data_IF_905260715904
#
_entry.id   IF_905260715904
#
_cell.length_a   1.000
_cell.length_b   1.000
_cell.length_c   1.000
_cell.angle_alpha   90.00
_cell.angle_beta   90.00
_cell.angle_gamma   90.00
#
_symmetry.space_group_name_H-M   'P 1'
#
loop_
_entity.id
_entity.type
_entity.pdbx_description
1 polymer ?
#
# COMPACT_ATOMS: atom_id res chain seq x y z
N UNK A 1 -23.92 -0.33 30.33
CA UNK A 1 -23.61 -0.89 30.38
C UNK A 1 -22.97 -2.08 30.16
N UNK A 2 -21.43 -1.47 29.68
CA UNK A 2 -20.54 -2.88 28.39
C UNK A 2 -20.09 -3.77 29.26
N UNK A 3 -20.20 -4.63 28.71
CA UNK A 3 -19.66 -6.44 29.31
C UNK A 3 -18.29 -6.50 29.01
N UNK A 4 -16.97 -7.05 29.76
CA UNK A 4 -16.39 -7.28 28.70
C UNK A 4 -15.99 -8.48 28.80
N UNK A 5 -15.72 -9.64 27.87
CA UNK A 5 -15.24 -10.53 28.14
C UNK A 5 -13.95 -11.09 27.72
N UNK A 6 -13.19 -11.82 28.59
CA UNK A 6 -11.89 -12.26 28.13
C UNK A 6 -11.70 -13.76 28.00
N UNK A 7 -10.87 -13.87 26.55
CA UNK A 7 -10.84 -15.14 25.95
C UNK A 7 -9.57 -15.12 25.71
N UNK A 8 -9.24 -16.25 26.41
CA UNK A 8 -7.29 -16.68 25.84
C UNK A 8 -7.66 -17.78 25.04
N UNK A 9 -7.26 -16.87 23.46
CA UNK A 9 -7.50 -18.59 22.38
C UNK A 9 -5.98 -18.54 22.33
N UNK A 10 -5.67 -19.79 23.05
CA UNK A 10 -4.46 -20.47 22.71
C UNK A 10 -5.67 -22.51 22.50
N UNK A 11 -6.11 -22.37 20.99
CA UNK A 11 -6.79 -23.32 21.10
C UNK A 11 -6.19 -23.96 19.42
N UNK A 12 -4.74 -24.65 19.09
CA UNK A 12 -4.71 -25.25 17.75
C UNK A 12 -5.93 -26.26 17.29
N UNK A 13 -6.44 -26.07 16.32
CA UNK A 13 -7.16 -26.98 15.82
C UNK A 13 -6.24 -28.43 15.64
N UNK A 14 -6.58 -29.16 16.31
CA UNK A 14 -6.61 -31.15 15.90
C UNK A 14 -6.85 -31.06 14.87
N UNK A 15 -6.37 -31.31 13.82
CA UNK A 15 -7.32 -31.52 12.02
C UNK A 15 -5.64 -32.01 11.23
N UNK A 16 -5.78 -33.15 11.20
CA UNK A 16 -4.19 -33.76 10.46
C UNK A 16 -4.23 -32.91 8.73
N UNK A 17 -3.54 -32.42 8.28
CA UNK A 17 -2.63 -31.90 7.18
C UNK A 17 -1.49 -31.51 7.54
N UNK A 18 -0.23 -32.71 7.99
CA UNK A 18 0.86 -31.74 7.37
C UNK A 18 0.79 -30.85 6.49
N UNK A 19 1.45 -29.79 6.98
CA UNK A 19 2.10 -28.81 6.29
C UNK A 19 3.57 -29.16 6.71
N UNK A 20 4.25 -29.31 6.41
CA UNK A 20 5.81 -29.29 6.59
C UNK A 20 6.14 -27.90 6.91
N UNK A 21 6.21 -27.61 8.49
CA UNK A 21 7.14 -26.14 8.31
C UNK A 21 8.61 -26.08 7.44
N UNK A 22 8.49 -25.11 6.27
CA UNK A 22 9.85 -24.71 5.88
C UNK A 22 11.23 -25.27 7.07
N UNK A 23 12.26 -26.28 6.40
CA UNK A 23 13.52 -26.26 6.96
C UNK A 23 14.11 -25.19 6.66
N UNK A 24 14.24 -24.48 8.23
CA UNK A 24 15.43 -23.30 7.78
C UNK A 24 16.48 -24.16 7.76
N UNK A 25 17.45 -23.55 7.06
CA UNK A 25 18.32 -23.74 6.53
C UNK A 25 19.91 -23.76 7.83
N UNK A 26 20.69 -24.85 8.23
CA UNK A 26 20.95 -24.87 9.24
C UNK A 26 22.14 -24.02 9.70
N UNK A 27 22.31 -22.99 8.99
CA UNK A 27 22.95 -21.97 8.67
C UNK A 27 22.42 -20.28 9.47
N UNK A 28 21.12 -20.32 9.37
CA UNK A 28 20.43 -19.26 9.66
C UNK A 28 20.34 -19.07 11.42
N UNK A 29 21.15 -18.61 11.99
CA UNK A 29 21.48 -18.37 13.49
C UNK A 29 20.69 -17.20 13.63
N UNK A 30 19.31 -17.55 13.36
CA UNK A 30 18.31 -16.06 14.07
C UNK A 30 18.04 -16.55 15.44
N UNK A 31 19.30 -15.53 16.55
CA UNK A 31 19.17 -15.86 17.85
C UNK A 31 17.74 -14.93 17.96
N UNK A 32 16.77 -15.15 18.36
CA UNK A 32 15.70 -14.44 19.01
C UNK A 32 16.08 -13.67 20.38
N UNK A 33 15.73 -12.16 20.10
CA UNK A 33 16.12 -11.33 21.44
C UNK A 33 15.50 -11.98 22.60
N UNK A 34 16.25 -11.91 23.26
CA UNK A 34 15.12 -12.52 24.73
C UNK A 34 14.37 -11.35 24.63
N UNK A 35 12.99 -11.99 24.54
CA UNK A 35 11.86 -11.12 25.02
C UNK A 35 11.99 -11.30 26.16
N UNK A 36 11.79 -10.33 27.44
CA UNK A 36 11.98 -9.77 28.21
C UNK A 36 10.45 -10.17 28.61
N UNK A 37 9.90 -11.24 29.43
CA UNK A 37 8.41 -11.66 29.55
C UNK A 37 8.27 -10.19 30.30
N UNK A 38 7.42 -9.64 29.71
CA UNK A 38 6.65 -8.57 30.66
C UNK A 38 5.42 -9.18 31.62
N UNK A 39 5.61 -9.56 32.99
CA UNK A 39 4.94 -9.74 33.54
C UNK A 39 3.68 -8.71 33.53
N UNK A 40 2.48 -9.06 34.20
CA UNK A 40 0.91 -8.02 33.72
C UNK A 40 0.88 -6.81 33.96
N UNK A 41 1.07 -6.01 32.89
CA UNK A 41 1.20 -4.24 32.73
C UNK A 41 0.50 -3.93 34.63
N UNK A 42 1.45 -3.18 35.02
CA UNK A 42 1.18 -2.96 36.27
C UNK A 42 -0.26 -2.03 36.58
N UNK A 43 -0.62 -2.08 35.64
CA UNK A 43 -2.01 -0.66 35.55
C UNK A 43 -3.17 -1.61 34.93
N UNK A 44 -4.17 -1.71 35.61
CA UNK A 44 -5.46 -2.53 34.62
C UNK A 44 -5.40 -1.98 33.12
N UNK A 45 -6.80 -2.54 32.41
CA UNK A 45 -6.90 -2.23 30.67
C UNK A 45 -7.20 -0.56 30.19
N UNK A 46 -8.23 -0.21 31.21
CA UNK A 46 -8.62 1.44 31.35
C UNK A 46 -7.56 2.18 31.81
N UNK A 47 -6.18 2.10 32.62
CA UNK A 47 -5.18 2.80 32.92
C UNK A 47 -4.39 2.90 31.61
N UNK A 48 -4.03 1.39 31.31
CA UNK A 48 -2.97 1.76 29.87
C UNK A 48 -3.44 1.96 28.68
N UNK A 49 -5.15 1.67 28.57
CA UNK A 49 -5.88 2.54 27.39
C UNK A 49 -5.62 4.44 27.32
N UNK A 50 -6.18 4.98 28.46
CA UNK A 50 -5.55 6.47 28.99
C UNK A 50 -4.33 6.61 28.85
N UNK A 51 -3.55 5.93 29.22
CA UNK A 51 -2.27 6.61 28.93
C UNK A 51 -1.48 6.60 27.80
N UNK A 52 -2.12 6.20 26.22
CA UNK A 52 -1.24 5.81 25.23
C UNK A 52 -1.14 7.20 24.99
N UNK A 53 -0.21 7.27 24.05
CA UNK A 53 0.43 8.82 23.79
C UNK A 53 -1.37 9.60 22.79
N UNK A 54 -1.29 10.24 22.68
CA UNK A 54 -1.91 11.43 21.81
C UNK A 54 -2.35 11.14 20.43
N UNK A 55 -1.04 10.84 19.89
CA UNK A 55 -0.82 10.81 18.37
C UNK A 55 -1.50 9.01 18.39
N UNK A 56 -1.27 8.41 19.05
CA UNK A 56 -1.66 6.85 18.57
C UNK A 56 -2.88 6.78 18.98
N UNK A 57 -3.58 7.52 19.84
CA UNK A 57 -5.07 7.58 19.85
C UNK A 57 -5.72 8.25 18.56
N UNK A 58 -5.16 9.41 17.97
CA UNK A 58 -5.40 9.89 16.74
C UNK A 58 -5.63 8.95 15.44
N UNK A 59 -4.43 8.21 15.83
CA UNK A 59 -4.40 7.42 14.64
C UNK A 59 -5.03 6.59 14.17
N UNK A 60 -5.52 5.53 15.34
CA UNK A 60 -6.69 4.66 15.83
C UNK A 60 -7.98 5.03 15.66
N UNK A 61 -8.02 6.20 16.04
CA UNK A 61 -9.38 7.04 15.85
C UNK A 61 -9.83 7.54 14.42
N UNK A 62 -8.53 7.91 13.32
CA UNK A 62 -8.70 7.94 12.35
C UNK A 62 -9.28 6.81 11.34
N UNK A 63 -8.59 5.34 11.76
CA UNK A 63 -9.01 4.06 11.35
C UNK A 63 -10.16 3.45 11.51
N UNK A 64 -11.27 3.90 12.20
CA UNK A 64 -12.60 3.92 12.72
C UNK A 64 -13.29 4.20 11.58
N UNK A 65 -14.40 3.81 11.63
CA UNK A 65 -15.45 3.54 10.87
C UNK A 65 -16.86 3.31 11.61
N UNK A 66 -17.69 3.68 12.21
CA UNK A 66 -18.93 3.39 12.89
C UNK A 66 -19.72 1.94 11.85
N UNK A 67 -19.62 0.97 12.63
CA UNK A 67 -20.42 -0.03 11.47
C UNK A 67 -19.61 -1.00 11.35
N UNK A 68 -18.77 -0.87 10.77
CA UNK A 68 -17.45 -1.33 9.75
C UNK A 68 -16.53 -1.92 10.38
N UNK A 69 -16.08 -1.44 11.38
CA UNK A 69 -14.96 -1.68 12.22
C UNK A 69 -15.23 -2.15 13.53
N UNK A 70 -14.12 -2.79 14.16
CA UNK A 70 -14.76 -3.80 14.94
C UNK A 70 -14.33 -3.24 16.44
N UNK A 71 -15.59 -4.19 17.23
CA UNK A 71 -15.91 -3.69 18.90
C UNK A 71 -14.70 -3.44 19.56
N UNK A 72 -13.45 -4.60 19.54
CA UNK A 72 -12.70 -3.67 20.39
C UNK A 72 -11.37 -3.96 19.42
N UNK A 73 -10.45 -3.51 19.63
CA UNK A 73 -9.19 -2.49 18.82
C UNK A 73 -7.66 -2.96 20.31
N UNK A 74 -7.30 -3.99 19.83
CA UNK A 74 -6.23 -4.44 20.49
C UNK A 74 -4.87 -3.73 20.05
N UNK A 75 -4.16 -2.99 21.47
CA UNK A 75 -3.13 -2.10 20.95
C UNK A 75 -1.63 -2.83 21.66
N UNK A 76 -0.80 -3.95 21.56
CA UNK A 76 0.21 -4.30 21.47
C UNK A 76 0.98 -3.20 22.34
N UNK A 77 1.52 -3.84 23.59
CA UNK A 77 2.74 -2.78 23.87
C UNK A 77 3.52 -2.62 23.15
N UNK A 78 4.20 -1.03 22.99
CA UNK A 78 5.62 -0.73 22.12
C UNK A 78 7.06 -1.18 22.40
N UNK A 79 7.80 -2.31 21.81
CA UNK A 79 7.39 -2.03 20.91
C UNK A 79 7.18 -3.75 19.80
N UNK A 80 6.08 -3.90 20.39
CA UNK A 80 5.39 -5.52 19.63
C UNK A 80 4.64 -4.47 19.08
N UNK A 81 4.71 -5.75 17.54
CA UNK A 81 3.45 -5.59 16.92
C UNK A 81 2.73 -7.05 16.71
N UNK A 82 1.54 -6.92 15.71
CA UNK A 82 0.81 -8.19 15.46
C UNK A 82 1.74 -8.77 14.53
N UNK A 83 1.41 -10.04 14.42
CA UNK A 83 2.71 -10.46 13.18
C UNK A 83 2.29 -12.28 13.62
N UNK A 84 3.52 -12.99 11.97
CA UNK A 84 3.77 -14.61 12.32
C UNK A 84 5.24 -14.62 12.17
N UNK A 85 5.71 -15.94 12.48
CA UNK A 85 7.05 -15.63 12.08
C UNK A 85 7.50 -16.24 10.71
N UNK A 86 6.29 -16.43 9.78
CA UNK A 86 6.44 -16.29 8.47
C UNK A 86 5.48 -15.09 8.11
N UNK A 87 5.35 -14.35 8.49
CA UNK A 87 4.07 -13.17 7.95
C UNK A 87 3.82 -11.78 9.02
N UNK A 88 5.41 -11.27 8.50
CA UNK A 88 5.59 -9.58 9.35
C UNK A 88 3.90 -8.83 8.79
N UNK A 89 3.56 -7.93 9.42
CA UNK A 89 2.75 -6.85 9.49
C UNK A 89 3.42 -5.91 9.62
N UNK A 90 2.94 -4.82 9.21
CA UNK A 90 3.22 -3.36 9.06
C UNK A 90 2.14 -2.78 9.48
N UNK A 91 1.53 -2.81 10.28
CA UNK A 91 -0.19 -2.41 10.83
C UNK A 91 0.27 -2.30 12.33
N UNK A 92 -0.17 -1.11 12.56
CA UNK A 92 -0.10 -0.68 13.96
C UNK A 92 0.31 1.27 14.17
N UNK A 93 0.01 1.60 15.23
CA UNK A 93 -0.15 3.22 15.30
C UNK A 93 1.46 3.73 15.95
N UNK A 94 2.35 3.00 16.14
CA UNK A 94 3.66 3.69 16.12
C UNK A 94 4.43 3.80 15.24
N UNK A 95 5.20 4.77 16.37
CA UNK A 95 5.80 5.63 14.36
C UNK A 95 7.20 4.66 13.29
N UNK A 96 7.70 3.28 13.99
CA UNK A 96 8.15 2.56 13.25
C UNK A 96 7.67 1.71 12.26
N UNK A 97 6.06 1.74 12.22
CA UNK A 97 5.24 0.88 11.46
C UNK A 97 4.53 2.56 10.36
N UNK A 98 4.30 3.16 10.97
CA UNK A 98 3.54 4.94 10.37
C UNK A 98 4.98 5.54 9.57
N UNK A 99 5.67 5.61 9.88
CA UNK A 99 7.30 6.52 8.95
C UNK A 99 7.29 6.01 7.77
N UNK A 100 6.94 6.86 6.96
CA UNK A 100 7.18 6.33 5.62
C UNK A 100 7.72 6.98 4.38
N UNK A 101 9.06 6.74 3.13
CA UNK A 101 9.00 7.66 2.27
C UNK A 101 7.87 8.31 1.79
N UNK A 102 8.17 9.48 1.13
CA UNK A 102 7.30 10.46 0.25
C UNK A 102 8.20 11.37 -0.52
N UNK A 103 8.11 10.86 -1.95
CA UNK A 103 9.05 11.57 -3.03
C UNK A 103 8.29 12.01 -4.47
N UNK A 104 8.50 13.07 -4.34
CA UNK A 104 7.85 13.86 -5.41
C UNK A 104 9.06 14.29 -6.75
N UNK A 105 8.82 14.02 -7.88
CA UNK A 105 9.84 13.98 -9.33
C UNK A 105 9.10 13.91 -10.33
N UNK A 106 10.14 15.23 -10.99
CA UNK A 106 8.81 15.55 -12.25
C UNK A 106 10.05 16.79 -12.41
N UNK A 107 10.31 16.91 -13.40
CA UNK A 107 11.95 18.34 -13.97
C UNK A 107 10.68 19.24 -14.36
N UNK A 108 10.64 20.43 -13.90
CA UNK A 108 9.57 21.44 -14.06
C UNK A 108 8.41 21.48 -13.72
N UNK A 109 7.58 20.32 -12.81
CA UNK A 109 6.42 20.45 -12.66
C UNK A 109 6.61 19.85 -11.32
N UNK A 110 7.59 19.38 -10.50
CA UNK A 110 7.98 19.33 -8.61
C UNK A 110 9.35 20.16 -8.60
N UNK A 111 9.44 20.63 -7.65
CA UNK A 111 10.18 21.94 -7.19
C UNK A 111 11.83 20.85 -6.82
N UNK A 112 12.78 20.94 -7.64
CA UNK A 112 14.31 19.68 -7.13
C UNK A 112 14.88 20.41 -6.03
N UNK A 113 14.23 20.48 -4.61
CA UNK A 113 14.91 21.35 -3.87
C UNK A 113 15.43 20.14 -2.68
N UNK A 114 15.08 18.69 -2.74
CA UNK A 114 16.19 17.84 -1.92
C UNK A 114 14.19 17.75 -0.79
N UNK A 115 15.50 17.49 0.56
CA UNK A 115 14.55 17.31 1.37
C UNK A 115 13.48 18.87 2.31
N UNK A 116 12.39 18.22 2.54
CA UNK A 116 11.05 19.77 2.49
C UNK A 116 10.75 18.94 3.90
N UNK A 117 10.94 20.18 4.98
CA UNK A 117 10.05 20.17 5.97
C UNK A 117 9.59 21.06 6.59
N UNK A 118 8.13 20.36 6.71
CA UNK A 118 7.27 21.24 7.08
C UNK A 118 6.41 21.06 8.52
N UNK A 119 6.30 22.61 9.13
CA UNK A 119 5.81 22.91 10.74
C UNK A 119 4.35 22.05 10.76
N UNK A 120 4.07 20.80 9.98
CA UNK A 120 2.12 20.41 10.12
C UNK A 120 2.80 19.00 9.75
N UNK A 121 1.78 18.01 10.27
CA UNK A 121 2.19 16.64 10.59
C UNK A 121 1.53 16.13 8.83
N UNK A 122 2.32 15.53 7.65
CA UNK A 122 2.37 15.11 6.65
C UNK A 122 1.99 13.90 6.69
N UNK A 123 0.48 13.74 5.83
CA UNK A 123 0.41 12.00 5.76
C UNK A 123 -0.12 11.55 4.66
N UNK A 124 0.09 10.34 3.81
CA UNK A 124 -0.24 9.86 2.52
C UNK A 124 -1.72 10.31 1.95
N UNK A 125 -2.57 10.33 2.75
CA UNK A 125 -3.83 11.46 2.69
C UNK A 125 -3.63 12.63 2.03
N UNK A 126 -2.44 13.21 2.09
CA UNK A 126 -2.00 14.58 0.87
C UNK A 126 -1.83 14.40 -0.02
N UNK A 127 -1.73 13.33 -0.36
CA UNK A 127 -1.38 13.32 -2.01
C UNK A 127 -1.99 12.82 -3.07
N UNK A 128 -3.65 12.54 -2.93
CA UNK A 128 -4.63 13.13 -3.79
C UNK A 128 -4.61 14.67 -4.14
N UNK A 129 -4.77 15.24 -2.94
CA UNK A 129 -5.29 16.66 -3.02
C UNK A 129 -3.82 17.55 -3.72
N UNK A 130 -2.94 16.60 -3.11
CA UNK A 130 -1.24 17.32 -3.98
C UNK A 130 -1.27 16.73 -5.75
N UNK A 131 -2.06 16.06 -5.50
CA UNK A 131 -1.61 15.56 -6.78
C UNK A 131 -2.75 16.30 -8.15
N UNK A 132 -3.84 16.35 -7.39
CA UNK A 132 -5.25 17.46 -8.06
C UNK A 132 -4.89 18.72 -8.78
N UNK A 133 -3.49 19.71 -7.53
CA UNK A 133 -3.12 20.73 -7.90
C UNK A 133 -2.20 20.62 -8.90
N UNK A 134 -1.48 19.56 -8.76
CA UNK A 134 -0.62 19.45 -9.98
C UNK A 134 -1.34 19.15 -11.35
N UNK A 135 -2.83 18.45 -11.02
CA UNK A 135 -3.26 18.24 -12.26
C UNK A 135 -4.06 19.92 -12.74
N UNK A 136 -4.21 20.98 -11.85
CA UNK A 136 -5.15 21.69 -11.91
C UNK A 136 -6.58 21.63 -11.89
N UNK A 137 -7.15 20.71 -11.27
CA UNK A 137 -8.81 20.17 -10.93
C UNK A 137 -8.93 20.23 -9.31
N UNK A 138 -9.87 20.61 -9.18
CA UNK A 138 -10.73 20.86 -8.02
C UNK A 138 -10.78 19.29 -7.28
N UNK A 139 -10.32 19.00 -5.94
CA UNK A 139 -10.65 18.01 -5.25
C UNK A 139 -11.18 17.50 -4.42
N UNK A 140 -12.19 17.17 -3.98
CA UNK A 140 -13.06 16.89 -3.34
C UNK A 140 -13.04 16.39 -1.92
N UNK A 141 -11.95 16.71 -0.62
CA UNK A 141 -11.73 16.50 0.11
C UNK A 141 -11.64 17.17 1.29
N UNK A 142 -12.22 16.07 2.69
CA UNK A 142 -11.95 17.03 3.66
C UNK A 142 -10.96 16.87 4.70
N UNK A 143 -9.81 16.10 4.67
CA UNK A 143 -8.63 15.98 5.58
C UNK A 143 -7.56 16.23 4.78
N UNK A 144 -6.99 15.99 3.53
CA UNK A 144 -5.92 15.43 2.91
C UNK A 144 -5.55 17.36 2.87
N UNK A 145 -4.72 17.80 2.51
CA UNK A 145 -4.23 18.63 1.83
C UNK A 145 -3.22 18.60 1.41
N UNK A 146 -2.70 19.69 0.30
CA UNK A 146 -1.75 19.99 -0.64
C UNK A 146 -0.82 20.17 0.63
N UNK A 147 0.46 19.39 -0.62
CA UNK A 147 1.76 19.37 0.45
C UNK A 147 2.25 20.68 -0.27
N UNK A 148 2.68 21.79 0.41
CA UNK A 148 2.56 23.06 -0.10
C UNK A 148 4.59 23.24 -0.17
N UNK A 149 5.05 23.97 -1.26
CA UNK A 149 6.47 23.90 -1.62
C UNK A 149 7.03 22.76 -2.28
N UNK A 150 6.18 21.22 -3.07
CA UNK A 150 6.30 20.17 -3.76
C UNK A 150 6.35 20.83 -5.13
N UNK A 151 5.11 21.69 -5.41
CA UNK A 151 5.24 21.62 -7.01
C UNK A 151 5.86 23.11 -8.03
N UNK A 152 6.49 22.91 -8.46
CA UNK A 152 7.32 23.95 -9.23
C UNK A 152 6.50 24.98 -9.31
N UNK A 153 6.33 26.51 -8.98
CA UNK A 153 5.67 27.27 -9.15
C UNK A 153 5.72 27.96 -10.42
N UNK A 154 6.75 27.28 -11.44
CA UNK A 154 7.01 28.15 -12.81
C UNK A 154 6.20 26.75 -13.14
N UNK A 155 5.72 26.22 -13.12
CA UNK A 155 5.11 24.90 -14.20
C UNK A 155 4.23 25.60 -15.74
N UNK A 156 4.34 24.94 -16.62
CA UNK A 156 3.23 25.74 -17.71
C UNK A 156 1.78 24.79 -18.04
N UNK A 157 2.02 23.81 -17.07
CA UNK A 157 0.52 23.75 -16.90
C UNK A 157 0.62 22.32 -15.87
N UNK A 158 -0.27 20.89 -16.13
CA UNK A 158 -0.67 19.89 -15.94
C UNK A 158 0.48 19.23 -16.84
N UNK A 159 1.19 17.81 -15.80
CA UNK A 159 2.11 16.81 -16.78
C UNK A 159 1.21 16.05 -17.26
N UNK A 160 1.28 15.44 -18.23
CA UNK A 160 0.76 14.52 -19.75
C UNK A 160 0.75 13.30 -18.41
N UNK A 161 1.28 12.77 -18.02
CA UNK A 161 1.40 11.74 -17.33
C UNK A 161 1.82 11.88 -15.90
N UNK A 162 0.85 11.06 -14.53
CA UNK A 162 1.65 10.91 -13.37
C UNK A 162 1.75 9.69 -13.08
N UNK A 163 2.65 9.08 -12.44
CA UNK A 163 3.19 7.99 -12.27
C UNK A 163 3.30 8.06 -10.63
N UNK A 164 2.39 7.17 -9.82
CA UNK A 164 2.53 7.28 -8.42
C UNK A 164 2.98 5.35 -8.14
N UNK A 165 4.07 4.89 -7.63
CA UNK A 165 4.46 3.88 -7.34
C UNK A 165 4.62 3.92 -5.98
N UNK A 166 3.99 2.56 -5.14
CA UNK A 166 3.99 2.27 -3.59
C UNK A 166 4.69 0.94 -3.48
N UNK A 167 5.75 1.01 -2.58
CA UNK A 167 5.93 -0.26 -2.28
C UNK A 167 5.42 -0.61 -0.75
N UNK A 168 4.29 -1.42 -0.61
CA UNK A 168 3.68 -2.29 0.24
C UNK A 168 4.44 -2.65 1.22
N UNK A 169 4.06 -1.99 2.72
CA UNK A 169 4.93 -2.68 3.72
C UNK A 169 6.09 -1.88 3.90
N UNK A 170 6.89 -0.95 2.58
CA UNK A 170 8.03 -0.64 2.82
C UNK A 170 7.59 1.25 3.59
N UNK A 171 9.05 0.80 4.94
CA UNK A 171 8.86 2.16 5.32
C UNK A 171 10.73 2.27 5.90
N UNK A 172 10.69 3.60 6.91
CA UNK A 172 12.04 4.21 6.65
C UNK A 172 12.31 3.05 7.51
N UNK A 173 11.97 2.20 8.42
CA UNK A 173 12.58 1.21 9.07
C UNK A 173 13.39 0.46 7.95
N UNK A 174 12.84 0.25 7.31
CA UNK A 174 13.53 -1.24 5.89
C UNK A 174 14.52 0.01 5.20
N UNK A 175 14.22 0.95 5.11
CA UNK A 175 15.31 1.71 4.69
C UNK A 175 16.45 2.29 4.88
N UNK A 176 16.76 2.50 5.83
CA UNK A 176 17.43 2.78 7.06
C UNK A 176 18.31 1.20 7.25
N UNK A 177 18.04 0.16 7.42
CA UNK A 177 18.31 -1.16 7.81
C UNK A 177 19.19 -1.66 6.54
N UNK A 178 19.01 -0.88 5.24
CA UNK A 178 19.51 -1.59 4.22
C UNK A 178 20.06 0.11 3.24
N UNK A 179 20.90 0.79 3.70
CA UNK A 179 21.03 2.18 3.23
C UNK A 179 21.40 2.45 1.54
N UNK A 180 22.24 1.37 1.63
CA UNK A 180 22.93 1.29 0.18
C UNK A 180 22.24 0.58 -0.81
N UNK A 181 20.96 -0.01 -0.62
CA UNK A 181 20.45 -0.81 -1.38
C UNK A 181 19.44 -0.17 -2.44
N UNK A 182 19.05 1.22 -2.43
CA UNK A 182 18.21 1.94 -2.99
C UNK A 182 18.48 3.50 -3.25
N UNK A 183 19.83 3.27 -4.52
CA UNK A 183 20.50 4.24 -5.34
C UNK A 183 19.23 4.93 -6.17
N UNK A 184 18.32 4.64 -6.79
CA UNK A 184 17.46 5.11 -7.75
C UNK A 184 16.78 5.62 -6.99
N UNK A 185 16.11 5.21 -5.49
CA UNK A 185 15.03 6.35 -4.95
C UNK A 185 15.95 7.81 -4.65
N UNK A 186 16.91 7.38 -3.66
CA UNK A 186 17.92 8.17 -3.73
C UNK A 186 18.46 9.65 -4.46
N UNK A 187 18.66 9.21 -5.75
CA UNK A 187 18.92 10.02 -7.18
C UNK A 187 17.37 10.81 -7.11
N UNK A 188 16.18 10.16 -6.93
CA UNK A 188 15.27 10.57 -6.89
C UNK A 188 14.48 11.74 -5.90
N UNK A 189 15.05 11.66 -4.76
CA UNK A 189 15.03 12.36 -3.48
C UNK A 189 16.10 13.43 -4.16
N UNK A 190 17.26 13.24 -4.53
CA UNK A 190 17.98 14.48 -4.06
C UNK A 190 17.57 15.40 -5.98
N UNK A 191 17.02 14.69 -6.91
CA UNK A 191 16.57 15.44 -8.31
C UNK A 191 15.31 16.09 -8.00
N UNK A 192 14.33 15.98 -6.91
CA UNK A 192 12.87 15.93 -6.50
C UNK A 192 13.42 17.11 -5.09
N UNK A 193 11.67 16.57 -4.87
CA UNK A 193 11.16 16.86 -3.43
C UNK A 193 11.19 15.32 -2.69
N UNK A 194 11.89 15.34 -1.10
CA UNK A 194 11.89 14.48 -0.40
C UNK A 194 11.14 14.91 0.97
N UNK A 195 9.94 14.72 1.00
CA UNK A 195 8.91 15.33 2.18
C UNK A 195 9.10 14.60 3.72
N UNK A 196 10.13 15.12 4.28
CA UNK A 196 10.27 14.77 6.05
C UNK A 196 9.08 14.37 6.52
N UNK A 197 9.51 13.12 7.64
CA UNK A 197 8.47 12.81 8.43
C UNK A 197 6.97 12.76 8.20
N UNK A 198 6.94 11.92 6.96
CA UNK A 198 5.63 11.82 6.69
C UNK A 198 5.07 10.66 7.17
N UNK A 199 3.87 10.27 7.59
CA UNK A 199 3.50 8.69 7.93
C UNK A 199 2.00 8.55 7.22
N UNK A 200 1.99 7.35 7.35
CA UNK A 200 0.66 6.66 6.81
C UNK A 200 -0.46 7.35 7.18
N UNK A 201 -0.73 7.74 8.75
CA UNK A 201 -1.69 9.00 8.85
C UNK A 201 -3.02 8.21 9.53
N UNK A 202 -3.28 6.88 9.53
CA UNK A 202 -4.42 6.07 10.60
C UNK A 202 -3.58 4.78 10.86
N UNK A 203 -4.40 3.91 11.59
CA UNK A 203 -4.23 2.46 12.51
C UNK A 203 -5.52 1.88 12.30
N UNK A 204 -5.81 0.64 12.28
CA UNK A 204 -4.81 -0.06 11.45
C UNK A 204 -4.37 0.43 10.00
N UNK A 205 -2.74 0.17 9.99
CA UNK A 205 -1.96 0.72 8.94
C UNK A 205 -2.18 -0.63 7.79
N UNK A 206 -3.21 -1.34 7.80
CA UNK A 206 -3.27 -2.08 6.94
C UNK A 206 -3.64 -1.99 4.80
N UNK A 207 -2.84 -3.03 4.07
CA UNK A 207 -2.67 -2.59 2.81
C UNK A 207 -4.45 -1.79 2.30
N UNK A 208 -5.39 -2.34 2.70
CA UNK A 208 -6.29 -2.00 1.72
C UNK A 208 -7.01 -0.15 2.76
N UNK A 209 -7.08 -0.27 3.44
CA UNK A 209 -7.20 1.05 4.47
C UNK A 209 -5.87 2.25 3.74
N UNK A 210 -4.87 1.93 4.11
CA UNK A 210 -4.06 2.77 3.79
C UNK A 210 -4.00 3.03 1.95
N UNK A 211 -4.20 2.15 1.40
CA UNK A 211 -3.75 2.71 -0.05
C UNK A 211 -5.06 3.27 -0.64
N UNK A 212 -6.58 3.33 0.15
CA UNK A 212 -7.66 4.46 -0.09
C UNK A 212 -7.40 5.79 0.69
N UNK A 213 -6.28 5.50 1.78
CA UNK A 213 -5.70 7.42 1.74
C UNK A 213 -5.52 8.02 0.95
N UNK A 214 -4.60 6.73 -0.23
CA UNK A 214 -3.49 7.61 -0.75
C UNK A 214 -4.37 8.29 -1.71
N UNK A 215 -5.13 7.66 -2.87
CA UNK A 215 -6.26 7.88 -3.63
C UNK A 215 -7.50 8.77 -3.28
N UNK A 216 -8.05 8.83 -2.64
CA UNK A 216 -8.95 9.48 -1.34
C UNK A 216 -8.74 11.02 -0.82
N UNK A 217 -7.32 11.01 -0.79
CA UNK A 217 -7.16 11.63 0.64
C UNK A 217 -7.62 11.97 1.54
N UNK A 218 -8.15 11.00 2.36
CA UNK A 218 -8.88 10.56 3.42
C UNK A 218 -8.25 9.44 4.13
N UNK A 219 -9.32 9.55 5.32
CA UNK A 219 -8.92 8.67 6.60
C UNK A 219 -10.16 7.77 6.25
N UNK A 220 -10.09 6.05 6.94
CA UNK A 220 -11.10 5.25 6.88
C UNK A 220 -12.60 5.59 7.75
N UNK A 221 -11.88 6.70 8.70
CA UNK A 221 -13.22 6.53 9.25
C UNK A 221 -14.47 8.16 8.02
N UNK A 222 -13.69 8.33 7.00
CA UNK A 222 -14.58 9.12 6.18
C UNK A 222 -14.61 8.32 4.34
N UNK A 223 -13.59 7.11 4.03
CA UNK A 223 -13.81 6.79 3.11
C UNK A 223 -14.65 5.47 3.64
N UNK A 224 -14.51 4.88 4.80
CA UNK A 224 -15.19 3.37 5.00
C UNK A 224 -14.27 2.10 4.69
N UNK A 225 -13.33 2.03 4.20
CA UNK A 225 -12.71 1.04 4.26
C UNK A 225 -11.32 1.16 5.21
N UNK A 226 -11.56 0.26 6.29
CA UNK A 226 -11.36 -0.24 7.58
C UNK A 226 -10.26 -1.09 7.73
N UNK A 227 -10.19 -1.92 6.88
CA UNK A 227 -8.88 -3.58 6.87
C UNK A 227 -9.37 -4.20 6.00
N UNK A 228 -9.12 -5.52 6.02
CA UNK A 228 -8.91 -6.31 5.03
C UNK A 228 -10.79 -6.85 5.18
N UNK A 229 -10.92 -7.41 6.40
CA UNK A 229 -12.56 -7.69 6.97
C UNK A 229 -12.45 -6.18 7.16
N UNK A 230 -14.28 -6.63 6.83
CA UNK A 230 -15.80 -5.35 6.56
C UNK A 230 -16.59 -5.66 7.39
N UNK A 231 -17.24 -5.04 8.23
CA UNK A 231 -17.99 -5.66 9.30
C UNK A 231 -19.56 -4.63 7.89
N UNK A 232 -20.43 -5.83 7.26
CA UNK A 232 -21.71 -5.20 6.58
C UNK A 232 -22.79 -5.04 7.65
N UNK A 233 -23.78 -3.99 6.61
CA UNK A 233 -24.35 -2.89 7.75
C UNK A 233 -25.57 -4.35 8.60
N UNK A 234 -25.95 -5.86 7.71
CA UNK A 234 -26.22 -7.16 7.91
C UNK A 234 -25.59 -7.69 9.32
N UNK A 235 -24.36 -7.05 9.51
CA UNK A 235 -23.73 -7.77 10.85
C UNK A 235 -22.76 -8.99 9.96
N UNK A 236 -22.85 -9.20 9.08
CA UNK A 236 -21.95 -10.14 8.13
C UNK A 236 -20.77 -9.84 7.89
N UNK A 237 -19.49 -10.38 7.41
CA UNK A 237 -18.09 -9.91 7.42
C UNK A 237 -18.21 -10.33 5.46
N UNK A 238 -17.36 -9.28 5.43
CA UNK A 238 -16.60 -9.13 3.88
C UNK A 238 -15.58 -8.72 3.68
N UNK A 239 -14.66 -8.93 2.37
CA UNK A 239 -13.49 -8.95 2.49
C UNK A 239 -12.99 -7.46 1.50
N UNK A 240 -12.68 -6.50 1.77
CA UNK A 240 -12.17 -4.98 0.91
C UNK A 240 -11.96 -5.26 -0.49
N UNK A 241 -12.61 -4.81 -0.99
CA UNK A 241 -12.74 -4.96 -2.32
C UNK A 241 -12.66 -6.38 -2.84
N UNK A 242 -13.57 -7.50 -2.34
CA UNK A 242 -13.76 -8.57 -2.19
C UNK A 242 -14.66 -8.24 -4.34
N UNK A 243 -13.85 -9.11 -5.04
CA UNK A 243 -14.75 -9.20 -6.70
C UNK A 243 -13.85 -7.74 -7.04
N UNK A 244 -12.99 -7.81 -6.73
CA UNK A 244 -12.49 -6.16 -7.36
C UNK A 244 -13.44 -5.05 -7.72
N UNK A 245 -14.02 -4.73 -6.54
CA UNK A 245 -15.59 -4.25 -6.69
C UNK A 245 -15.05 -2.84 -5.76
N UNK A 246 -14.63 -1.87 -5.70
CA UNK A 246 -14.37 -0.21 -4.80
C UNK A 246 -15.63 0.14 -4.17
N UNK A 247 -16.95 -0.88 -4.20
CA UNK A 247 -18.26 -0.36 -3.41
C UNK A 247 -18.20 -0.19 -2.44
N UNK A 248 -16.95 -0.23 -1.66
CA UNK A 248 -17.22 0.39 -0.06
C UNK A 248 -16.24 1.39 0.34
N UNK A 249 -15.78 1.86 -0.75
CA UNK A 249 -15.12 3.42 -1.01
C UNK A 249 -16.30 4.18 -1.31
N UNK A 250 -16.70 5.19 0.08
CA UNK A 250 -17.77 6.14 -0.06
C UNK A 250 -17.13 7.25 -0.52
N UNK A 251 -16.24 8.00 -0.27
CA UNK A 251 -15.58 9.40 -1.15
C UNK A 251 -15.09 9.18 -2.91
N UNK A 252 -15.06 10.06 -3.90
CA UNK A 252 -14.35 10.26 -4.94
C UNK A 252 -12.84 10.23 -4.12
N UNK A 253 -12.22 9.24 -5.61
CA UNK A 253 -10.86 8.79 -5.81
C UNK A 253 -10.49 9.95 -7.02
N UNK A 254 -8.94 10.21 -6.63
CA UNK A 254 -8.11 11.08 -7.62
C UNK A 254 -8.46 10.52 -8.60
N UNK A 255 -8.77 9.50 -9.80
CA UNK A 255 -9.09 8.49 -10.71
C UNK A 255 -10.33 9.02 -11.02
N UNK A 256 -11.19 9.14 -10.29
CA UNK A 256 -12.64 9.16 -10.91
C UNK A 256 -12.99 11.03 -10.99
N UNK A 257 -12.25 11.40 -10.31
CA UNK A 257 -12.13 13.53 -10.12
C UNK A 257 -11.69 13.65 -11.32
N UNK A 258 -10.57 13.22 -11.70
CA UNK A 258 -9.95 13.58 -12.81
C UNK A 258 -10.26 13.01 -14.32
N UNK A 259 -10.69 11.88 -14.25
CA UNK A 259 -11.39 11.14 -15.49
C UNK A 259 -13.06 12.02 -15.51
N UNK A 260 -13.61 12.10 -14.64
CA UNK A 260 -14.92 13.26 -15.21
C UNK A 260 -14.42 14.10 -15.40
N UNK A 261 -13.74 15.19 -15.27
CA UNK A 261 -13.25 16.71 -15.33
C UNK A 261 -12.55 16.45 -16.85
N UNK A 262 -12.39 14.97 -17.60
CA UNK A 262 -12.05 15.02 -19.10
C UNK A 262 -12.47 14.57 -19.90
N UNK A 263 -14.19 14.32 -19.22
CA UNK A 263 -15.10 13.58 -20.22
C UNK A 263 -14.81 12.33 -20.45
N UNK A 264 -14.36 11.18 -19.59
CA UNK A 264 -13.50 9.93 -19.56
C UNK A 264 -12.06 9.69 -20.74
N UNK A 265 -11.67 10.82 -21.57
CA UNK A 265 -10.46 11.06 -22.28
C UNK A 265 -9.54 10.94 -21.38
N UNK A 266 -9.21 10.94 -20.22
CA UNK A 266 -7.82 10.68 -19.54
C UNK A 266 -8.14 9.15 -18.98
N UNK A 267 -6.40 8.67 -19.58
CA UNK A 267 -6.44 7.24 -19.09
C UNK A 267 -6.29 7.02 -17.61
N UNK A 268 -7.18 5.99 -17.07
CA UNK A 268 -6.95 5.73 -15.79
C UNK A 268 -6.23 4.72 -15.60
N UNK A 269 -4.87 4.19 -14.91
CA UNK A 269 -4.73 2.76 -15.06
C UNK A 269 -3.95 2.41 -13.31
N UNK A 270 -4.07 0.96 -13.25
CA UNK A 270 -3.60 0.71 -12.18
C UNK A 270 -2.84 -0.92 -13.26
N UNK A 271 -1.81 -1.32 -12.40
CA UNK A 271 -0.98 -1.92 -11.83
C UNK A 271 -0.64 -2.66 -10.85
N UNK A 272 -1.99 -4.02 -9.94
CA UNK A 272 -1.36 -4.31 -8.39
C UNK A 272 -1.42 -5.91 -8.59
N UNK A 273 -1.08 -6.80 -7.02
CA UNK A 273 -1.35 -7.77 -6.98
C UNK A 273 -2.21 -8.39 -6.45
N UNK A 274 -3.09 -7.27 -5.72
CA UNK A 274 -4.12 -7.52 -5.19
C UNK A 274 -5.30 -6.16 -5.31
N UNK A 275 -6.80 -6.65 -5.00
CA UNK A 275 -7.52 -5.87 -5.19
C UNK A 275 -7.50 -4.53 -3.87
N UNK A 276 -6.89 -5.22 -2.70
CA UNK A 276 -6.64 -4.19 -1.58
C UNK A 276 -6.28 -2.25 -2.13
N UNK A 277 -5.40 -2.96 -3.70
CA UNK A 277 -4.70 -1.57 -3.43
C UNK A 277 -5.59 -0.39 -4.42
N UNK A 278 -6.80 -1.07 -5.11
CA UNK A 278 -7.64 -0.23 -5.82
C UNK A 278 -7.83 1.42 -5.37
N UNK A 279 -7.78 1.41 -3.94
CA UNK A 279 -8.63 2.57 -3.25
C UNK A 279 -7.52 3.47 -3.72
N UNK A 280 -6.13 3.56 -4.76
CA UNK A 280 -5.26 4.31 -5.10
C UNK A 280 -5.47 5.06 -6.52
N UNK A 281 -7.07 4.41 -6.98
CA UNK A 281 -7.15 4.56 -8.33
C UNK A 281 -8.51 5.00 -8.88
N UNK A 282 -9.87 4.39 -9.07
CA UNK A 282 -11.13 5.19 -9.38
C UNK A 282 -12.12 4.14 -8.76
N UNK A 283 -13.29 4.44 -8.99
CA UNK A 283 -14.36 3.55 -8.99
C UNK A 283 -15.01 2.78 -10.51
N UNK A 284 -14.24 3.18 -11.81
CA UNK A 284 -14.42 2.80 -12.96
C UNK A 284 -16.20 3.05 -13.50
N UNK A 285 -16.79 2.15 -13.92
CA UNK A 285 -17.95 1.91 -14.89
C UNK A 285 -19.01 2.09 -13.23
N UNK A 286 -18.39 1.81 -11.82
CA UNK A 286 -19.29 1.96 -11.23
C UNK A 286 -19.97 3.43 -10.92
N UNK A 287 -19.20 4.45 -11.08
CA UNK A 287 -19.02 5.77 -10.93
C UNK A 287 -20.24 6.50 -12.36
N UNK A 288 -21.74 6.73 -12.31
CA UNK A 288 -21.96 7.30 -13.28
C UNK A 288 -21.53 7.90 -13.89
N UNK A 289 -21.53 7.88 -15.28
CA UNK A 289 -20.94 8.20 -16.58
C UNK A 289 -19.31 8.23 -16.75
N UNK A 290 -19.01 7.00 -15.80
CA UNK A 290 -17.80 6.32 -15.85
C UNK A 290 -17.57 5.47 -16.81
N UNK A 291 -15.86 5.13 -17.64
CA UNK A 291 -15.99 4.01 -18.52
C UNK A 291 -15.32 3.06 -17.68
N UNK A 292 -14.66 2.08 -18.25
CA UNK A 292 -14.31 0.83 -17.94
C UNK A 292 -12.69 1.38 -17.82
N UNK A 293 -12.32 1.90 -17.00
CA UNK A 293 -10.68 1.88 -16.50
C UNK A 293 -9.86 0.61 -16.46
N UNK A 294 -8.42 1.19 -17.02
CA UNK A 294 -7.80 -0.51 -16.82
C UNK A 294 -6.98 -1.00 -15.33
N UNK A 295 -7.45 -1.71 -14.83
CA UNK A 295 -7.13 -2.61 -13.80
C UNK A 295 -6.32 -3.89 -13.79
N UNK A 296 -4.98 -3.98 -14.01
CA UNK A 296 -4.49 -5.44 -14.14
C UNK A 296 -4.45 -5.78 -12.85
N UNK A 297 -4.86 -7.13 -12.20
CA UNK A 297 -4.74 -7.27 -10.49
C UNK A 297 -3.94 -8.72 -10.82
N UNK A 298 -2.54 -8.86 -11.12
CA UNK A 298 -1.83 -10.46 -10.83
C UNK A 298 -2.58 -11.08 -9.72
N UNK A 299 -2.67 -12.47 -10.41
CA UNK A 299 -2.84 -13.66 -9.18
C UNK A 299 -1.55 -13.99 -8.98
N UNK A 300 -1.92 -15.53 -8.29
CA UNK A 300 -0.74 -16.08 -7.90
C UNK A 300 0.21 -17.02 -8.92
N UNK A 301 -1.03 -17.26 -9.74
CA UNK A 301 -0.58 -18.02 -11.19
C UNK A 301 -0.22 -17.05 -12.41
N UNK A 302 0.49 -15.89 -11.93
CA UNK A 302 0.89 -14.74 -13.32
C UNK A 302 -0.13 -14.32 -13.76
N UNK A 303 -1.30 -14.48 -14.07
CA UNK A 303 -2.82 -14.26 -14.85
C UNK A 303 -3.13 -13.14 -14.44
N UNK A 304 -3.58 -12.25 -15.26
CA UNK A 304 -4.27 -10.96 -14.91
C UNK A 304 -5.86 -11.24 -15.07
N UNK A 305 -6.40 -10.69 -13.99
CA UNK A 305 -7.82 -10.19 -13.62
C UNK A 305 -8.12 -8.71 -13.20
N UNK A 306 -9.18 -8.92 -13.40
CA UNK A 306 -10.38 -7.44 -13.44
C UNK A 306 -11.39 -8.01 -12.36
N UNK A 307 -12.70 -6.92 -12.36
CA UNK A 307 -13.73 -7.04 -12.31
C UNK A 307 -14.61 -6.49 -13.77
N UNK A 308 -15.01 -7.21 -14.88
CA UNK A 308 -15.03 -6.56 -16.48
C UNK A 308 -16.75 -6.38 -15.91
N UNK A 309 -16.99 -6.00 -15.04
CA UNK A 309 -18.20 -5.47 -15.53
C UNK A 309 -17.78 -3.45 -14.76
N UNK A 310 -16.47 -3.36 -14.34
CA UNK A 310 -16.27 -2.14 -13.57
C UNK A 310 -14.96 -1.57 -14.32
N UNK A 311 -14.35 -2.80 -15.09
CA UNK A 311 -12.78 -2.46 -15.42
C UNK A 311 -12.24 -3.23 -16.35
N UNK A 312 -11.08 -2.77 -17.26
CA UNK A 312 -10.70 -3.80 -18.15
C UNK A 312 -9.23 -4.07 -18.01
N UNK A 313 -8.76 -5.35 -18.45
CA UNK A 313 -8.00 -5.64 -18.89
C UNK A 313 -7.16 -5.88 -20.35
N UNK A 314 -6.42 -4.96 -21.09
CA UNK A 314 -6.08 -5.19 -22.41
C UNK A 314 -5.62 -6.58 -22.95
N UNK A 315 -6.77 -6.59 -23.61
CA UNK A 315 -6.19 -8.25 -24.19
C UNK A 315 -4.97 -8.52 -24.32
N UNK A 316 -4.20 -8.00 -24.99
CA UNK A 316 -2.37 -7.74 -25.49
C UNK A 316 -1.58 -8.42 -24.09
N UNK A 317 -2.06 -7.78 -23.08
CA UNK A 317 -1.57 -7.82 -21.66
C UNK A 317 -1.28 -9.20 -21.26
N UNK A 318 -1.58 -10.57 -22.05
CA UNK A 318 -1.51 -11.92 -21.55
C UNK A 318 -0.52 -12.11 -22.79
N UNK A 319 -0.56 -11.73 -24.05
CA UNK A 319 0.72 -11.74 -25.23
C UNK A 319 2.15 -11.42 -24.65
N UNK A 320 2.12 -10.47 -23.40
CA UNK A 320 3.31 -9.94 -23.21
C UNK A 320 4.80 -11.47 -22.74
N UNK A 321 5.59 -11.76 -22.87
CA UNK A 321 6.42 -12.41 -22.05
C UNK A 321 6.42 -12.79 -20.70
N UNK A 322 6.19 -14.38 -20.20
CA UNK A 322 6.23 -14.21 -18.87
C UNK A 322 7.61 -13.36 -17.83
N UNK A 323 7.56 -14.16 -17.02
CA UNK A 323 8.87 -14.43 -15.92
C UNK A 323 10.00 -14.53 -16.67
N UNK A 324 9.84 -16.07 -17.24
CA UNK A 324 10.98 -16.64 -17.62
C UNK A 324 12.40 -15.93 -18.04
N UNK A 325 12.36 -15.01 -18.89
CA UNK A 325 13.07 -14.08 -19.21
C UNK A 325 13.96 -13.38 -18.40
N UNK A 326 13.16 -12.84 -17.56
CA UNK A 326 13.58 -11.43 -16.29
C UNK A 326 14.26 -13.01 -15.05
N UNK A 327 13.52 -14.12 -15.02
CA UNK A 327 14.33 -14.88 -13.88
C UNK A 327 15.64 -14.87 -14.46
N UNK A 328 16.12 -15.78 -15.75
CA UNK A 328 17.44 -15.87 -16.16
C UNK A 328 18.26 -14.42 -15.69
N UNK A 329 17.65 -13.72 -16.11
CA UNK A 329 18.77 -12.12 -15.98
C UNK A 329 18.80 -11.85 -14.40
N UNK A 330 17.62 -12.09 -13.18
CA UNK A 330 18.37 -12.05 -12.25
C UNK A 330 19.41 -13.68 -11.92
N UNK A 331 18.98 -14.63 -12.13
CA UNK A 331 20.30 -15.73 -12.02
C UNK A 331 21.49 -15.16 -12.19
N UNK A 332 21.44 -14.52 -13.37
CA UNK A 332 23.02 -14.02 -14.25
C UNK A 332 23.29 -12.51 -12.76
N UNK A 333 22.30 -12.30 -12.30
CA UNK A 333 23.05 -10.66 -11.43
C UNK A 333 24.17 -10.75 -10.41
N UNK A 334 24.12 -12.34 -9.83
CA UNK A 334 24.94 -12.21 -8.69
C UNK A 334 26.37 -12.87 -9.15
N UNK A 335 26.81 -12.88 -10.70
CA UNK A 335 27.59 -13.92 -11.29
C UNK A 335 27.77 -14.82 -11.23
N UNK A 336 26.39 -16.05 -10.97
CA UNK A 336 26.69 -17.42 -11.23
C UNK A 336 25.64 -17.19 -12.14
N UNK A 337 25.23 -18.93 -12.60
CA UNK A 337 23.72 -19.44 -13.44
C UNK A 337 23.68 -20.59 -13.01
N UNK A 338 23.29 -20.64 -11.71
CA UNK A 338 22.81 -22.03 -11.07
C UNK A 338 21.42 -22.03 -10.23
N UNK A 339 20.46 -21.26 -11.35
CA UNK A 339 19.19 -21.26 -10.86
C UNK A 339 18.71 -20.87 -9.66
N UNK A 340 19.80 -20.23 -9.26
CA UNK A 340 19.38 -19.54 -7.30
C UNK A 340 19.62 -17.87 -7.70
N UNK A 341 18.94 -17.31 -6.59
CA UNK A 341 18.87 -16.07 -6.27
C UNK A 341 20.12 -15.52 -4.96
N UNK A 342 21.04 -14.94 -4.85
CA UNK A 342 21.87 -14.88 -3.27
C UNK A 342 21.88 -16.06 -2.89
N UNK A 343 22.17 -17.18 -3.45
CA UNK A 343 22.17 -18.88 -3.24
C UNK A 343 20.56 -19.41 -3.09
N UNK A 344 19.36 -18.80 -2.75
CA UNK A 344 18.60 -19.18 -2.60
C UNK A 344 17.58 -19.94 -3.82
N UNK A 345 17.20 -21.24 -4.05
CA UNK A 345 16.58 -21.87 -4.83
C UNK A 345 14.92 -21.59 -4.93
N UNK A 346 14.71 -20.20 -5.33
CA UNK A 346 13.83 -19.32 -5.61
C UNK A 346 12.74 -19.24 -6.58
N UNK A 347 14.00 -19.37 -7.90
CA UNK A 347 13.52 -19.17 -9.12
C UNK A 347 12.66 -20.34 -9.95
N UNK A 348 12.67 -21.17 -9.29
CA UNK A 348 12.07 -22.42 -9.80
C UNK A 348 10.04 -22.71 -9.50
N UNK A 349 10.37 -21.56 -8.23
CA UNK A 349 8.74 -21.95 -7.73
C UNK A 349 8.13 -20.48 -8.40
N UNK A 350 6.84 -21.05 -8.53
CA UNK A 350 6.20 -19.77 -9.12
C UNK A 350 5.50 -18.81 -8.01
N UNK A 351 5.46 -19.51 -6.52
CA UNK A 351 4.91 -18.97 -5.81
C UNK A 351 5.91 -17.81 -5.05
N UNK A 352 7.18 -18.46 -5.30
CA UNK A 352 8.92 -18.09 -5.05
C UNK A 352 9.41 -16.73 -5.61
N UNK A 353 9.40 -17.24 -6.84
CA UNK A 353 10.20 -16.18 -8.22
C UNK A 353 9.63 -15.08 -8.04
N UNK A 354 8.43 -14.65 -7.61
CA UNK A 354 7.94 -13.40 -7.27
C UNK A 354 8.57 -12.70 -6.58
N UNK A 355 9.29 -13.09 -5.51
CA UNK A 355 9.80 -12.50 -3.96
C UNK A 355 11.39 -12.36 -4.47
N UNK A 356 11.48 -12.24 -5.92
CA UNK A 356 12.72 -11.75 -6.39
C UNK A 356 12.44 -10.79 -7.30
N UNK A 357 13.53 -9.97 -7.73
CA UNK A 357 13.66 -8.69 -8.82
C UNK A 357 13.13 -8.93 -10.10
N UNK A 358 12.95 -10.50 -10.68
CA UNK A 358 12.82 -10.69 -11.76
C UNK A 358 10.85 -9.92 -11.39
N UNK A 359 10.40 -9.90 -10.48
CA UNK A 359 8.94 -9.62 -10.79
C UNK A 359 8.86 -8.19 -11.02
N UNK A 360 9.81 -7.17 -10.47
CA UNK A 360 9.79 -5.85 -10.47
C UNK A 360 10.04 -5.70 -11.80
N UNK A 361 10.75 -6.23 -12.68
CA UNK A 361 11.65 -6.56 -13.97
C UNK A 361 10.26 -6.66 -15.26
N UNK A 362 9.60 -7.51 -14.69
CA UNK A 362 8.43 -8.46 -15.51
C UNK A 362 7.14 -7.09 -15.34
N UNK A 363 6.88 -6.62 -13.61
CA UNK A 363 5.66 -5.45 -13.60
C UNK A 363 6.07 -4.46 -14.84
N UNK A 364 7.56 -3.74 -14.58
CA UNK A 364 8.26 -2.70 -15.32
C UNK A 364 7.67 -2.92 -16.61
N UNK A 365 8.02 -4.43 -17.38
CA UNK A 365 7.79 -4.64 -18.81
C UNK A 365 6.37 -4.36 -19.05
N UNK A 366 5.21 -4.67 -17.96
CA UNK A 366 3.91 -4.72 -18.46
C UNK A 366 3.75 -3.12 -18.88
N UNK A 367 3.64 -2.49 -17.17
CA UNK A 367 3.06 -0.95 -17.13
C UNK A 367 4.03 -0.02 -18.24
N UNK A 368 4.88 -0.57 -18.83
CA UNK A 368 5.57 0.52 -19.95
C UNK A 368 4.66 -0.19 -21.27
N UNK A 369 4.05 -1.45 -21.37
CA UNK A 369 3.77 -1.54 -22.46
C UNK A 369 2.51 -0.87 -22.71
N UNK A 370 1.63 -0.49 -21.62
CA UNK A 370 0.38 -0.14 -21.52
C UNK A 370 0.21 1.45 -21.41
N UNK A 371 1.44 1.70 -21.17
CA UNK A 371 1.75 2.95 -21.26
C UNK A 371 1.70 3.82 -22.25
N UNK A 372 2.79 3.02 -23.15
CA UNK A 372 3.31 2.94 -24.83
C UNK A 372 1.49 2.71 -25.81
N UNK A 373 0.63 1.85 -25.39
CA UNK A 373 -0.34 0.92 -26.55
C UNK A 373 -1.40 1.81 -25.95
N UNK A 374 -2.36 2.67 -24.68
CA UNK A 374 -2.88 3.16 -24.38
C UNK A 374 -3.07 4.24 -24.67
N UNK A 375 -1.53 5.21 -24.58
CA UNK A 375 -1.72 6.32 -25.14
C UNK A 375 -1.79 7.18 -23.66
N UNK A 376 -0.88 6.83 -22.69
CA UNK A 376 -0.98 7.50 -21.38
C UNK A 376 0.25 8.76 -21.67
N UNK A 377 -0.15 9.95 -21.69
CA UNK A 377 0.54 10.63 -21.52
C UNK A 377 1.06 11.20 -23.05
N UNK A 378 0.10 10.54 -24.11
CA UNK A 378 0.16 11.04 -25.43
C UNK A 378 -0.23 12.54 -25.80
#
# INVERSE_FOLDING_TARGET
>A
MSMVVAACTNEEPEGDGEVAAPTVAPEARFTPMQVERVTEPAAGWRESGCSLPLEYVRRIRRGNYPGRSPDVIVVPREPNFFGAFTSTSHSGPWDYLQKVPLVFYGPGFIEPQGDLSLDREVTVADLAPTLAELLDVEFPTAVGRPIEGVLDPSRAGPPKVILTVVWDGGGWNTLRTWPDQWPHLERLMAGGTSVQDVIVGSSPSVTPAIHTNIGTGAFPKQHGTVGIPIREEDGTMSIAFDNKSPDHVEVPMLGDTYDATTENVAEVGMFAFKGWHMGMMSHGALTPGGDKDIAILANTQEKFVTNPNLFEVPSYVEDIPGLDDYIRTVDQADGELDDKWMGHEVLDQPSERRDTPAWTLFQTKIIKTVLSREGFGA
#
